data_IF_408283038104
#
_entry.id   IF_408283038104
#
_cell.length_a   1.000
_cell.length_b   1.000
_cell.length_c   1.000
_cell.angle_alpha   90.00
_cell.angle_beta   90.00
_cell.angle_gamma   90.00
#
_symmetry.space_group_name_H-M   'P 1'
#
loop_
_entity.id
_entity.type
_entity.pdbx_description
1 polymer ?
#
# COMPACT_ATOMS: atom_id res chain seq x y z
N UNK A 1 9.15 -23.24 -27.95
CA UNK A 1 10.49 -22.62 -27.91
C UNK A 1 11.23 -21.92 -28.84
N UNK A 2 11.11 -22.49 -30.07
CA UNK A 2 11.73 -21.64 -31.25
C UNK A 2 11.13 -20.11 -31.57
N UNK A 3 9.79 -20.07 -31.62
CA UNK A 3 8.97 -19.01 -31.38
C UNK A 3 9.26 -18.07 -30.72
N UNK A 4 9.70 -18.38 -29.67
CA UNK A 4 10.21 -17.10 -28.42
C UNK A 4 11.26 -15.89 -28.78
N UNK A 5 12.30 -16.91 -29.94
CA UNK A 5 13.84 -16.76 -29.20
C UNK A 5 13.73 -15.72 -30.44
N UNK A 6 12.80 -14.84 -31.31
CA UNK A 6 13.35 -13.69 -32.21
C UNK A 6 13.19 -12.13 -31.32
N UNK A 7 12.37 -12.50 -29.98
CA UNK A 7 11.89 -11.22 -29.11
C UNK A 7 12.31 -11.21 -27.67
N UNK A 8 13.70 -12.26 -27.13
CA UNK A 8 13.37 -12.72 -25.91
C UNK A 8 14.25 -11.36 -25.44
N UNK A 9 14.65 -10.59 -26.09
CA UNK A 9 15.55 -8.85 -25.63
C UNK A 9 14.65 -8.73 -24.73
N UNK A 10 13.06 -8.09 -25.42
CA UNK A 10 12.15 -7.62 -24.51
C UNK A 10 11.52 -8.23 -23.25
N UNK A 11 11.75 -9.09 -22.95
CA UNK A 11 11.33 -9.98 -21.92
C UNK A 11 12.81 -9.44 -20.63
N UNK A 12 13.44 -10.10 -21.39
CA UNK A 12 15.37 -9.91 -20.74
C UNK A 12 15.26 -8.43 -20.29
N UNK A 13 14.95 -7.27 -20.97
CA UNK A 13 15.05 -6.14 -20.16
C UNK A 13 14.33 -5.77 -19.09
N UNK A 14 12.68 -6.22 -18.98
CA UNK A 14 11.86 -5.85 -17.98
C UNK A 14 12.26 -7.57 -16.60
N UNK A 15 12.43 -8.80 -17.52
CA UNK A 15 13.04 -9.53 -16.20
C UNK A 15 14.14 -10.46 -16.59
N UNK A 16 15.48 -9.59 -15.77
CA UNK A 16 16.94 -9.68 -16.26
C UNK A 16 17.11 -11.40 -15.80
N UNK A 17 16.33 -12.46 -14.95
CA UNK A 17 16.61 -13.20 -14.31
C UNK A 17 15.84 -14.29 -15.81
N UNK A 18 15.07 -13.98 -16.67
CA UNK A 18 14.79 -14.57 -17.66
C UNK A 18 16.08 -15.09 -18.53
N UNK A 19 17.60 -14.20 -18.40
CA UNK A 19 18.34 -14.36 -19.23
C UNK A 19 19.51 -15.78 -19.01
N UNK A 20 18.89 -16.20 -17.78
CA UNK A 20 19.26 -17.35 -17.52
C UNK A 20 18.68 -18.80 -18.21
N UNK A 21 17.43 -18.33 -18.58
CA UNK A 21 16.74 -19.73 -19.24
C UNK A 21 17.09 -20.01 -20.75
N UNK A 22 16.76 -18.51 -21.46
CA UNK A 22 16.77 -18.09 -22.22
C UNK A 22 18.40 -17.96 -23.45
N UNK A 23 19.47 -17.68 -22.10
CA UNK A 23 20.57 -16.85 -22.79
C UNK A 23 21.00 -15.30 -23.20
N UNK A 24 21.68 -14.98 -23.48
CA UNK A 24 22.04 -13.37 -23.44
C UNK A 24 21.49 -13.20 -25.03
N UNK A 25 19.92 -12.31 -25.11
CA UNK A 25 19.77 -11.49 -26.42
C UNK A 25 20.67 -11.15 -27.40
N UNK A 26 20.81 -11.83 -28.19
CA UNK A 26 21.37 -11.30 -29.85
C UNK A 26 21.41 -9.95 -31.00
N UNK A 27 20.29 -9.38 -29.69
CA UNK A 27 19.51 -8.21 -30.36
C UNK A 27 19.05 -7.24 -29.33
N UNK A 28 19.45 -6.04 -28.74
CA UNK A 28 19.14 -5.15 -28.26
C UNK A 28 17.99 -4.42 -28.59
N UNK A 29 16.87 -4.63 -27.55
CA UNK A 29 15.39 -4.32 -27.63
C UNK A 29 15.79 -2.52 -28.54
N UNK A 30 15.27 -2.46 -29.59
CA UNK A 30 14.92 -1.30 -30.29
C UNK A 30 13.92 0.03 -29.15
N UNK A 31 14.15 1.00 -28.46
CA UNK A 31 13.54 1.98 -27.89
C UNK A 31 12.42 1.76 -26.83
N UNK A 32 12.77 1.43 -25.33
CA UNK A 32 11.99 0.53 -24.29
C UNK A 32 11.41 1.79 -24.29
N UNK A 33 9.76 2.10 -24.58
CA UNK A 33 8.98 3.01 -23.73
C UNK A 33 7.94 3.38 -25.13
N UNK A 34 8.52 2.80 -26.86
CA UNK A 34 7.55 2.62 -28.05
C UNK A 34 6.63 1.81 -27.76
N UNK A 35 5.44 2.57 -28.10
CA UNK A 35 3.84 1.79 -28.37
C UNK A 35 4.13 0.23 -29.43
N UNK A 36 5.36 -0.58 -30.41
CA UNK A 36 5.73 -1.29 -30.77
C UNK A 36 6.39 -1.89 -30.29
N UNK A 37 7.31 -1.23 -29.16
CA UNK A 37 7.60 -2.23 -28.25
C UNK A 37 7.31 -2.75 -26.90
N UNK A 38 5.61 -2.02 -26.27
CA UNK A 38 4.54 -2.38 -25.40
C UNK A 38 4.12 -3.55 -25.92
N UNK A 39 3.48 -3.59 -27.80
CA UNK A 39 3.49 -4.60 -28.36
C UNK A 39 3.76 -6.14 -28.51
N UNK A 40 4.96 -5.68 -28.58
CA UNK A 40 5.81 -6.58 -28.85
C UNK A 40 6.61 -7.45 -27.50
N UNK A 41 6.14 -6.74 -26.34
CA UNK A 41 6.37 -7.31 -25.05
C UNK A 41 5.09 -8.25 -24.81
N UNK A 42 4.02 -7.41 -24.89
CA UNK A 42 2.84 -8.00 -24.62
C UNK A 42 2.63 -9.19 -25.17
N UNK A 43 2.85 -9.78 -26.58
CA UNK A 43 3.08 -10.61 -27.55
C UNK A 43 3.82 -11.83 -27.21
N UNK A 44 5.10 -11.59 -26.77
CA UNK A 44 5.99 -12.61 -26.48
C UNK A 44 5.71 -12.84 -24.99
N UNK A 45 5.49 -12.06 -24.08
CA UNK A 45 4.71 -12.65 -23.00
C UNK A 45 3.93 -13.48 -22.99
N UNK A 46 2.98 -13.50 -23.85
CA UNK A 46 1.90 -14.30 -24.06
C UNK A 46 2.40 -15.68 -24.39
N UNK A 47 3.54 -15.54 -25.52
CA UNK A 47 3.70 -16.89 -25.63
C UNK A 47 4.66 -17.14 -25.02
N UNK A 48 5.15 -16.78 -24.50
CA UNK A 48 6.13 -17.23 -23.15
C UNK A 48 5.63 -18.36 -22.36
N UNK A 49 4.07 -17.55 -21.57
CA UNK A 49 3.47 -18.03 -20.79
C UNK A 49 2.91 -19.49 -21.33
N UNK A 50 2.54 -19.37 -22.32
CA UNK A 50 2.04 -20.16 -23.45
C UNK A 50 2.91 -21.66 -23.59
N UNK A 51 4.27 -21.47 -23.80
CA UNK A 51 5.09 -22.30 -23.62
C UNK A 51 5.22 -23.11 -22.29
N UNK A 52 5.21 -22.24 -21.21
CA UNK A 52 5.51 -22.25 -19.83
C UNK A 52 3.94 -23.29 -19.46
N UNK A 53 2.69 -23.02 -19.67
CA UNK A 53 2.15 -24.14 -19.54
C UNK A 53 1.27 -24.97 -20.37
N UNK A 54 1.18 -26.05 -19.98
CA UNK A 54 1.27 -27.37 -20.95
C UNK A 54 0.61 -28.03 -19.83
N UNK A 55 -0.36 -29.26 -20.31
CA UNK A 55 -1.51 -30.26 -20.13
C UNK A 55 -0.34 -30.87 -18.70
N UNK A 56 0.25 -30.85 -18.78
CA UNK A 56 1.65 -31.64 -17.36
C UNK A 56 1.87 -30.75 -16.39
N UNK A 57 1.90 -29.16 -17.09
CA UNK A 57 2.75 -28.26 -16.07
C UNK A 57 1.36 -26.94 -16.18
N UNK A 58 0.33 -27.25 -15.62
CA UNK A 58 -0.88 -26.30 -15.41
C UNK A 58 -0.51 -25.14 -14.43
N UNK A 59 0.06 -23.48 -14.97
CA UNK A 59 0.34 -22.99 -13.72
C UNK A 59 -0.98 -21.70 -13.42
N UNK A 60 -0.60 -21.32 -12.31
CA UNK A 60 -1.60 -20.63 -11.78
C UNK A 60 -0.93 -19.04 -11.02
N UNK A 61 -1.35 -18.03 -12.20
CA UNK A 61 -0.92 -16.81 -11.22
C UNK A 61 -1.73 -16.04 -9.98
N UNK A 62 -1.06 -15.58 -9.25
CA UNK A 62 -2.12 -14.84 -8.23
C UNK A 62 -0.96 -13.33 -8.21
N UNK A 63 -2.16 -12.25 -8.19
CA UNK A 63 -1.77 -10.70 -8.06
C UNK A 63 -2.21 -10.51 -7.03
N UNK A 64 -1.81 -10.03 -5.78
CA UNK A 64 -2.74 -9.10 -4.74
C UNK A 64 -3.19 -7.45 -5.22
N UNK A 65 -3.80 -6.96 -4.77
CA UNK A 65 -3.97 -5.70 -4.55
C UNK A 65 -4.26 -4.80 -6.11
N UNK A 66 -4.95 -6.02 -6.83
CA UNK A 66 -5.50 -5.09 -8.39
C UNK A 66 -5.91 -3.54 -8.61
N UNK A 67 -6.35 -3.63 -7.43
CA UNK A 67 -6.79 -1.88 -7.61
C UNK A 67 -5.78 -0.89 -7.73
N UNK A 68 -4.90 -1.38 -7.40
CA UNK A 68 -3.61 -0.40 -7.69
C UNK A 68 -2.42 -0.47 -8.95
N UNK A 69 -3.02 -1.54 -9.66
CA UNK A 69 -2.66 -1.79 -10.92
C UNK A 69 -2.52 -1.23 -11.89
N UNK A 70 -1.74 -0.54 -12.71
CA UNK A 70 -1.55 0.65 -13.63
C UNK A 70 -1.91 0.30 -14.91
N UNK A 71 -2.66 1.48 -15.49
CA UNK A 71 -3.19 0.39 -17.11
C UNK A 71 -2.31 -0.35 -17.84
N UNK A 72 -1.05 -0.72 -18.13
CA UNK A 72 0.15 -1.60 -18.76
C UNK A 72 -0.19 -2.87 -18.16
N UNK A 73 -0.25 -2.98 -16.90
CA UNK A 73 -0.10 -4.12 -16.09
C UNK A 73 -1.86 -4.93 -16.15
N UNK A 74 -2.89 -3.82 -16.20
CA UNK A 74 -4.27 -4.86 -16.65
C UNK A 74 -4.53 -5.11 -17.74
N UNK A 75 -3.90 -4.14 -18.90
CA UNK A 75 -4.02 -5.10 -20.16
C UNK A 75 -3.33 -5.84 -20.46
N UNK A 76 -2.14 -6.18 -19.84
CA UNK A 76 -1.10 -6.97 -20.17
C UNK A 76 -1.67 -8.51 -19.32
N UNK A 77 -2.54 -8.46 -18.40
CA UNK A 77 -3.58 -9.58 -17.71
C UNK A 77 -4.67 -9.77 -18.60
N UNK A 78 -5.24 -9.21 -19.31
CA UNK A 78 -5.88 -8.96 -20.40
C UNK A 78 -5.61 -9.94 -21.60
N UNK A 79 -4.66 -9.92 -21.49
CA UNK A 79 -3.81 -10.27 -22.54
C UNK A 79 -3.65 -12.00 -22.26
N UNK A 80 -3.38 -12.51 -21.58
CA UNK A 80 -2.97 -13.29 -21.16
C UNK A 80 -4.27 -14.37 -20.62
N UNK A 81 -5.42 -13.57 -19.94
CA UNK A 81 -6.94 -14.04 -19.09
C UNK A 81 -7.63 -14.54 -21.03
N UNK A 82 -7.51 -13.90 -21.85
CA UNK A 82 -8.05 -13.91 -22.97
C UNK A 82 -7.77 -14.52 -24.44
N UNK A 83 -6.39 -15.16 -23.77
CA UNK A 83 -5.70 -15.93 -24.53
C UNK A 83 -6.29 -17.22 -24.95
N UNK A 84 -7.00 -17.72 -25.99
CA UNK A 84 -7.78 -18.85 -26.26
C UNK A 84 -7.08 -20.36 -26.56
N UNK A 85 -5.26 -19.88 -26.44
CA UNK A 85 -4.77 -20.91 -27.02
C UNK A 85 -3.87 -21.29 -25.76
N UNK A 86 -3.41 -20.69 -24.54
CA UNK A 86 -3.16 -21.09 -23.07
C UNK A 86 -4.53 -21.71 -22.60
N UNK A 87 -4.27 -22.98 -22.88
CA UNK A 87 -4.52 -23.80 -22.19
C UNK A 87 -4.41 -24.29 -20.66
N UNK A 88 -5.02 -24.54 -19.55
CA UNK A 88 -4.09 -24.89 -18.28
C UNK A 88 -3.87 -23.79 -17.20
N UNK A 89 -4.24 -22.76 -18.35
CA UNK A 89 -4.04 -21.30 -17.14
C UNK A 89 -5.19 -21.03 -16.21
N UNK A 90 -4.55 -20.46 -15.10
CA UNK A 90 -5.55 -19.59 -13.83
C UNK A 90 -5.03 -18.38 -13.55
N UNK A 91 -5.85 -17.60 -13.56
CA UNK A 91 -5.69 -16.55 -13.07
C UNK A 91 -6.63 -16.07 -11.82
N UNK A 92 -5.81 -15.75 -10.92
CA UNK A 92 -6.53 -15.42 -9.44
C UNK A 92 -5.75 -13.69 -9.01
N UNK A 93 -6.98 -12.97 -8.39
CA UNK A 93 -6.74 -11.49 -8.65
C UNK A 93 -7.80 -11.30 -7.40
N UNK A 94 -7.19 -10.44 -6.10
CA UNK A 94 -7.43 -9.82 -5.43
C UNK A 94 -7.93 -8.38 -4.94
N UNK A 95 -8.60 -7.93 -4.85
CA UNK A 95 -8.87 -6.66 -5.07
C UNK A 95 -9.93 -5.37 -4.12
N UNK A 96 -9.57 -4.48 -3.43
CA UNK A 96 -10.62 -3.95 -2.72
C UNK A 96 -11.99 -3.19 -3.35
N UNK A 97 -13.62 -3.64 -2.84
CA UNK A 97 -14.42 -3.33 -3.81
C UNK A 97 -14.99 -1.85 -3.59
N UNK A 98 -14.40 -1.49 -2.17
CA UNK A 98 -14.78 -0.24 -1.65
C UNK A 98 -13.81 0.73 -1.92
N UNK A 99 -13.46 0.75 -2.95
CA UNK A 99 -11.51 1.75 -3.73
C UNK A 99 -12.31 1.92 -5.00
N UNK A 100 -13.26 0.98 -5.74
CA UNK A 100 -12.99 0.42 -7.03
C UNK A 100 -14.58 1.51 -7.25
N UNK A 101 -14.55 2.54 -8.09
CA UNK A 101 -15.59 3.38 -8.46
C UNK A 101 -16.11 2.60 -9.99
N UNK A 102 -17.21 2.90 -10.42
CA UNK A 102 -17.59 2.75 -12.11
C UNK A 102 -16.37 3.51 -12.55
N UNK A 103 -15.96 4.80 -12.75
CA UNK A 103 -14.88 5.37 -13.36
C UNK A 103 -13.47 4.18 -13.20
N UNK A 104 -13.47 3.65 -11.85
CA UNK A 104 -11.89 3.21 -11.85
C UNK A 104 -11.54 2.09 -13.18
N UNK A 105 -10.17 2.17 -13.86
CA UNK A 105 -9.57 1.05 -14.72
C UNK A 105 -10.09 -0.29 -14.43
N UNK A 106 -10.07 -0.78 -12.91
CA UNK A 106 -10.31 -2.18 -13.30
C UNK A 106 -11.71 -2.41 -12.95
N UNK A 107 -12.13 -1.61 -12.94
CA UNK A 107 -14.05 -1.60 -13.46
C UNK A 107 -14.66 -2.25 -14.84
N UNK A 108 -13.87 -0.83 -15.36
CA UNK A 108 -14.09 -1.47 -16.87
C UNK A 108 -13.17 -2.44 -17.55
N UNK A 109 -12.43 -2.63 -16.90
CA UNK A 109 -11.41 -4.14 -17.39
C UNK A 109 -12.32 -5.45 -16.86
N UNK A 110 -12.80 -5.13 -15.99
CA UNK A 110 -13.79 -6.56 -15.27
C UNK A 110 -14.93 -6.58 -16.59
N UNK A 111 -15.77 -5.33 -16.67
CA UNK A 111 -16.61 -5.19 -17.63
C UNK A 111 -16.65 -5.75 -19.26
N UNK A 112 -14.98 -5.67 -19.30
CA UNK A 112 -14.25 -6.01 -20.76
C UNK A 112 -14.44 -7.61 -20.79
N UNK A 113 -13.77 -8.09 -19.25
CA UNK A 113 -13.71 -9.70 -19.67
C UNK A 113 -15.01 -10.43 -19.45
N UNK A 114 -16.28 -9.69 -18.80
CA UNK A 114 -16.96 -10.20 -18.85
C UNK A 114 -17.88 -10.45 -20.75
N UNK A 115 -17.92 -8.78 -20.70
CA UNK A 115 -18.48 -8.92 -22.34
C UNK A 115 -17.63 -9.41 -23.61
N UNK A 116 -16.37 -10.52 -23.08
CA UNK A 116 -15.44 -11.75 -23.82
C UNK A 116 -15.72 -12.32 -23.64
N UNK A 117 -17.20 -13.01 -22.69
CA UNK A 117 -17.57 -14.64 -21.87
C UNK A 117 -15.93 -14.95 -21.66
N UNK A 118 -15.35 -14.55 -20.49
CA UNK A 118 -14.49 -15.61 -19.68
C UNK A 118 -15.05 -15.53 -18.90
N UNK A 119 -15.01 -16.65 -18.44
CA UNK A 119 -15.38 -17.45 -17.25
C UNK A 119 -14.80 -16.57 -15.76
N UNK A 120 -15.21 -15.80 -15.24
CA UNK A 120 -15.01 -15.58 -13.99
C UNK A 120 -16.35 -15.44 -12.82
N UNK A 121 -15.05 -16.23 -11.73
CA UNK A 121 -15.45 -16.21 -10.44
C UNK A 121 -15.51 -15.66 -9.48
N UNK A 122 -16.37 -14.57 -9.28
CA UNK A 122 -16.20 -13.07 -8.21
C UNK A 122 -16.30 -14.15 -6.42
N UNK A 123 -15.25 -13.72 -5.34
CA UNK A 123 -15.55 -14.76 -4.60
C UNK A 123 -15.25 -13.26 -3.66
N UNK A 124 -16.41 -12.93 -2.78
CA UNK A 124 -16.37 -11.58 -2.08
C UNK A 124 -15.96 -11.74 -0.92
N UNK A 125 -15.08 -11.21 0.09
CA UNK A 125 -14.82 -12.12 1.51
C UNK A 125 -15.20 -10.70 2.11
N UNK A 126 -16.00 -11.65 3.43
CA UNK A 126 -17.00 -10.60 4.28
C UNK A 126 -15.86 -10.93 5.61
N UNK A 127 -16.52 -9.72 6.36
CA UNK A 127 -15.75 -10.43 7.99
C UNK A 127 -15.97 -11.54 8.64
N UNK A 128 -15.06 -12.37 8.97
CA UNK A 128 -15.47 -13.27 9.72
C UNK A 128 -16.74 -13.20 10.41
N UNK A 129 -17.31 -14.64 10.62
CA UNK A 129 -18.41 -14.68 11.70
C UNK A 129 -17.88 -14.89 12.83
N UNK A 130 -18.85 -15.03 14.10
CA UNK A 130 -18.35 -14.90 15.25
C UNK A 130 -18.18 -15.98 16.09
N UNK A 131 -18.50 -17.08 15.09
CA UNK A 131 -17.95 -18.86 15.33
C UNK A 131 -16.26 -18.62 14.71
N UNK A 132 -16.16 -18.05 13.97
CA UNK A 132 -14.85 -18.10 13.47
C UNK A 132 -14.30 -16.89 14.22
N UNK A 133 -14.66 -16.13 14.97
CA UNK A 133 -13.37 -15.42 15.25
C UNK A 133 -13.95 -15.94 16.94
N UNK A 134 -14.09 -16.56 17.44
CA UNK A 134 -14.45 -17.77 18.40
C UNK A 134 -13.50 -18.46 18.68
N UNK A 135 -13.43 -19.34 17.28
CA UNK A 135 -12.11 -20.05 16.88
C UNK A 135 -11.03 -19.95 16.61
N UNK A 136 -10.43 -18.24 15.81
CA UNK A 136 -9.18 -17.62 16.21
C UNK A 136 -8.83 -17.50 17.50
N UNK A 137 -10.05 -16.81 18.44
CA UNK A 137 -9.46 -16.60 19.88
C UNK A 137 -9.06 -17.95 20.30
N UNK A 138 -10.07 -18.84 20.14
CA UNK A 138 -9.61 -20.58 20.97
C UNK A 138 -8.02 -20.91 20.69
N UNK A 139 -7.99 -20.83 19.36
CA UNK A 139 -6.69 -20.87 19.22
C UNK A 139 -5.53 -20.49 19.29
N UNK A 140 -5.62 -19.03 19.29
CA UNK A 140 -4.69 -18.01 19.45
C UNK A 140 -4.17 -18.11 21.23
N UNK A 141 -5.40 -18.50 22.16
CA UNK A 141 -5.57 -18.40 23.28
C UNK A 141 -5.21 -19.57 24.09
N UNK A 142 -4.65 -20.94 22.89
CA UNK A 142 -5.05 -22.56 23.37
C UNK A 142 -6.26 -23.16 24.15
N UNK A 143 -7.02 -22.37 24.41
CA UNK A 143 -8.07 -22.67 24.78
C UNK A 143 -9.49 -23.21 24.43
N UNK A 144 -10.16 -23.95 24.90
CA UNK A 144 -11.21 -24.73 24.53
C UNK A 144 -12.51 -23.55 23.91
N UNK A 145 -13.37 -24.13 22.67
CA UNK A 145 -14.09 -22.93 22.54
C UNK A 145 -15.10 -22.39 23.29
N UNK A 146 -15.35 -23.29 24.20
CA UNK A 146 -16.51 -23.05 25.09
C UNK A 146 -16.37 -22.25 26.64
N UNK A 147 -15.14 -22.33 26.44
CA UNK A 147 -14.03 -21.19 27.68
C UNK A 147 -14.12 -19.77 27.12
N UNK A 148 -13.76 -19.91 25.47
CA UNK A 148 -13.28 -18.61 25.12
C UNK A 148 -14.61 -17.94 24.60
N UNK A 149 -15.84 -18.12 24.62
CA UNK A 149 -16.89 -17.82 23.61
C UNK A 149 -17.50 -16.31 24.27
N UNK A 150 -17.52 -16.04 25.55
CA UNK A 150 -18.13 -14.55 26.55
C UNK A 150 -16.98 -14.07 25.62
N UNK A 151 -15.61 -14.28 25.94
CA UNK A 151 -14.85 -13.07 25.62
C UNK A 151 -14.52 -12.87 23.80
N UNK A 152 -14.26 -14.15 23.14
CA UNK A 152 -15.16 -13.68 21.96
C UNK A 152 -16.04 -12.89 21.04
N UNK A 153 -17.05 -12.97 22.12
CA UNK A 153 -18.91 -12.60 21.68
C UNK A 153 -18.34 -10.41 22.15
N UNK A 154 -17.72 -10.25 23.13
CA UNK A 154 -16.78 -8.88 23.00
C UNK A 154 -15.63 -8.44 21.82
N UNK A 155 -14.86 -9.69 21.37
CA UNK A 155 -14.08 -9.41 20.48
C UNK A 155 -14.49 -8.68 19.44
N UNK A 156 -15.44 -9.76 18.94
CA UNK A 156 -16.57 -9.63 17.96
C UNK A 156 -16.97 -8.72 17.52
N UNK A 157 -17.78 -7.95 18.84
CA UNK A 157 -18.79 -6.58 18.88
C UNK A 157 -17.82 -5.28 18.54
N UNK A 158 -16.29 -5.37 19.59
CA UNK A 158 -15.45 -4.75 19.31
C UNK A 158 -14.77 -4.81 17.60
N UNK A 159 -14.64 -5.87 17.11
CA UNK A 159 -13.92 -5.87 15.90
C UNK A 159 -14.53 -5.77 14.44
N UNK A 160 -15.94 -5.81 14.82
CA UNK A 160 -16.73 -6.13 13.42
C UNK A 160 -16.41 -7.50 13.09
N UNK A 161 -15.84 -8.17 13.90
CA UNK A 161 -15.43 -9.71 12.88
C UNK A 161 -14.36 -9.55 11.80
N UNK A 162 -13.47 -8.47 11.98
CA UNK A 162 -12.11 -8.14 10.84
C UNK A 162 -11.05 -8.81 11.41
N UNK A 163 -10.65 -9.87 10.75
CA UNK A 163 -9.36 -11.01 11.29
C UNK A 163 -8.37 -9.89 11.92
N UNK A 164 -7.63 -8.48 10.86
CA UNK A 164 -6.88 -7.83 11.66
C UNK A 164 -7.05 -7.14 12.73
N UNK A 165 -8.42 -6.68 13.04
CA UNK A 165 -9.03 -5.90 13.96
C UNK A 165 -8.79 -6.74 15.12
N UNK A 166 -9.14 -8.21 15.32
CA UNK A 166 -9.06 -9.64 16.47
C UNK A 166 -7.73 -9.82 16.95
N UNK A 167 -6.68 -9.60 15.54
CA UNK A 167 -5.34 -9.74 16.19
C UNK A 167 -4.77 -8.61 16.82
N UNK A 168 -4.91 -7.33 16.42
CA UNK A 168 -4.90 -6.42 17.18
C UNK A 168 -5.40 -5.95 18.57
N UNK A 169 -6.46 -6.40 18.44
CA UNK A 169 -7.66 -5.81 19.58
C UNK A 169 -6.86 -6.89 20.88
N UNK A 170 -7.18 -8.43 20.50
CA UNK A 170 -6.32 -9.46 21.44
C UNK A 170 -4.55 -8.85 22.01
N UNK A 171 -3.88 -8.36 20.93
CA UNK A 171 -2.77 -7.68 21.41
C UNK A 171 -2.63 -6.43 22.55
N UNK A 172 -3.40 -5.41 22.41
CA UNK A 172 -3.78 -4.27 22.90
C UNK A 172 -3.86 -4.86 24.41
N UNK A 173 -5.23 -5.79 24.74
CA UNK A 173 -5.64 -6.28 25.56
C UNK A 173 -4.13 -6.96 26.81
N UNK A 174 -3.21 -7.70 26.08
CA UNK A 174 -1.70 -8.40 26.39
C UNK A 174 -0.94 -7.13 26.94
N UNK A 175 -0.75 -6.22 25.74
CA UNK A 175 0.08 -4.91 26.65
C UNK A 175 -0.43 -4.03 27.27
N UNK A 176 -1.77 -4.13 27.70
CA UNK A 176 -2.46 -3.56 28.72
C UNK A 176 -2.19 -4.26 29.46
N UNK A 177 -2.07 -5.46 29.95
CA UNK A 177 -2.01 -6.46 30.98
C UNK A 177 -3.57 -6.82 31.10
N UNK A 178 -4.72 -6.53 30.50
CA UNK A 178 -5.84 -6.59 30.65
C UNK A 178 -6.25 -8.47 30.20
N UNK A 179 -5.22 -9.12 29.01
CA UNK A 179 -5.34 -10.48 28.97
C UNK A 179 -4.05 -11.06 29.95
N UNK A 180 -3.77 -11.44 30.74
CA UNK A 180 -2.91 -12.47 31.29
C UNK A 180 -3.05 -13.61 31.78
N UNK A 181 -1.92 -14.46 31.06
CA UNK A 181 -1.42 -15.99 31.39
C UNK A 181 -1.85 -16.30 32.89
N UNK A 182 -2.37 -16.75 34.08
CA UNK A 182 -2.92 -17.49 35.35
C UNK A 182 -1.36 -18.75 35.21
N UNK A 183 -0.76 -18.62 35.37
CA UNK A 183 0.71 -19.67 35.92
C UNK A 183 -0.34 -20.45 36.82
N UNK A 184 -0.87 -20.24 38.09
CA UNK A 184 -2.07 -20.85 38.97
C UNK A 184 -2.65 -21.92 38.57
N UNK A 185 -3.29 -20.78 37.52
CA UNK A 185 -4.70 -22.11 36.77
C UNK A 185 -4.37 -22.81 35.71
N UNK A 186 -2.94 -22.20 34.96
CA UNK A 186 -2.49 -23.09 33.69
C UNK A 186 -3.27 -22.56 32.64
N UNK A 187 -4.53 -21.05 32.81
CA UNK A 187 -5.37 -20.51 31.85
C UNK A 187 -5.15 -19.14 31.61
N UNK A 188 -5.46 -18.76 30.56
CA UNK A 188 -5.64 -17.22 30.86
C UNK A 188 -7.05 -16.37 31.37
N UNK A 189 -6.74 -15.61 31.50
CA UNK A 189 -7.31 -15.03 32.10
C UNK A 189 -7.68 -13.48 32.09
N UNK A 190 -9.37 -12.62 31.41
CA UNK A 190 -8.90 -11.35 30.99
C UNK A 190 -9.80 -11.03 32.09
N UNK A 191 -9.80 -9.59 32.27
CA UNK A 191 -10.99 -8.64 33.13
C UNK A 191 -12.39 -8.24 32.39
N UNK A 192 -13.47 -9.21 32.11
CA UNK A 192 -14.64 -9.24 31.60
C UNK A 192 -15.03 -7.64 31.84
N UNK A 193 -15.04 -7.18 33.04
CA UNK A 193 -15.43 -6.15 33.70
C UNK A 193 -15.00 -4.73 33.86
N UNK A 194 -13.97 -4.26 33.62
CA UNK A 194 -13.08 -3.36 33.43
C UNK A 194 -13.93 -2.12 32.55
N UNK A 195 -14.49 -2.06 33.62
CA UNK A 195 -15.04 -0.44 32.69
C UNK A 195 -14.62 0.72 32.17
N UNK A 196 -13.34 0.61 32.13
CA UNK A 196 -11.86 1.35 31.36
C UNK A 196 -11.68 1.14 30.30
N UNK A 197 -12.15 -0.78 29.64
CA UNK A 197 -12.21 -1.07 28.36
C UNK A 197 -13.64 -0.69 27.87
N UNK A 198 -14.31 -0.93 28.10
CA UNK A 198 -15.36 0.00 27.62
C UNK A 198 -15.58 1.21 26.85
N UNK A 199 -14.50 2.42 26.92
CA UNK A 199 -14.49 3.31 26.49
C UNK A 199 -13.22 3.54 25.73
N UNK A 200 -12.27 2.73 25.78
CA UNK A 200 -11.05 2.83 25.03
C UNK A 200 -11.13 2.44 23.70
N UNK A 201 -12.28 1.83 22.92
CA UNK A 201 -12.62 0.49 21.58
C UNK A 201 -13.68 0.70 20.60
N UNK A 202 -14.70 2.19 20.95
CA UNK A 202 -15.86 2.40 20.76
C UNK A 202 -15.76 2.80 18.91
N UNK A 203 -14.23 2.79 18.41
CA UNK A 203 -13.35 3.12 16.70
C UNK A 203 -12.39 2.40 16.91
N UNK A 204 -12.40 1.46 15.95
CA UNK A 204 -11.16 1.03 15.33
C UNK A 204 -9.52 1.86 15.14
N UNK A 205 -9.96 3.24 14.69
CA UNK A 205 -9.45 4.68 14.21
C UNK A 205 -8.82 4.64 15.71
N UNK A 206 -9.84 4.98 16.74
CA UNK A 206 -9.34 5.20 18.00
C UNK A 206 -8.06 3.97 18.93
N UNK A 207 -8.67 2.75 18.70
CA UNK A 207 -7.22 2.02 18.94
C UNK A 207 -6.26 1.68 17.78
N UNK A 208 -6.14 2.48 16.91
CA UNK A 208 -4.81 2.41 15.89
C UNK A 208 -4.13 3.80 16.36
N UNK A 209 -4.90 4.61 16.93
CA UNK A 209 -4.61 6.15 17.74
C UNK A 209 -3.90 5.64 18.64
N UNK A 210 -4.42 4.96 19.09
CA UNK A 210 -3.86 4.79 20.39
C UNK A 210 -2.67 4.29 20.75
N UNK A 211 -2.56 3.15 20.05
CA UNK A 211 -1.26 2.40 19.85
C UNK A 211 -0.18 3.18 18.91
N UNK A 212 -0.44 4.32 18.11
CA UNK A 212 0.51 5.26 17.31
C UNK A 212 0.96 6.00 18.65
N UNK A 213 0.05 6.29 19.67
CA UNK A 213 0.29 7.34 20.50
C UNK A 213 1.22 6.95 21.70
N UNK A 214 1.53 5.55 22.14
CA UNK A 214 2.54 4.66 22.71
C UNK A 214 3.51 4.49 22.18
N UNK A 215 3.92 4.77 21.10
CA UNK A 215 5.37 4.76 20.20
C UNK A 215 5.84 5.97 20.39
N UNK A 216 7.32 5.88 20.45
CA UNK A 216 7.99 6.90 20.45
C UNK A 216 7.98 8.01 19.73
N UNK A 217 7.87 9.07 20.09
CA UNK A 217 7.66 10.29 19.63
C UNK A 217 8.53 11.08 18.13
N UNK A 218 9.50 10.69 17.95
CA UNK A 218 9.60 10.54 16.75
C UNK A 218 9.31 9.32 15.29
N UNK A 219 8.77 8.36 16.23
CA UNK A 219 8.15 7.73 15.48
C UNK A 219 6.79 7.57 15.30
N UNK A 220 5.99 7.98 15.88
CA UNK A 220 4.90 8.76 16.09
C UNK A 220 4.86 10.23 14.76
N UNK A 221 6.01 10.70 15.05
CA UNK A 221 6.25 12.10 13.74
C UNK A 221 5.88 11.61 12.19
N UNK A 222 7.13 10.29 12.25
CA UNK A 222 7.34 9.35 10.86
C UNK A 222 6.08 9.10 10.49
N UNK A 223 5.33 8.33 11.70
CA UNK A 223 3.87 7.54 10.98
C UNK A 223 3.40 9.07 10.56
N UNK A 224 3.35 10.21 11.04
CA UNK A 224 2.10 11.24 10.26
C UNK A 224 2.28 11.45 9.45
N UNK A 225 4.16 11.75 9.02
CA UNK A 225 4.04 11.96 7.77
C UNK A 225 3.93 11.44 7.13
N UNK A 226 4.21 10.21 7.48
CA UNK A 226 4.00 9.34 6.00
C UNK A 226 2.30 9.27 5.88
N UNK A 227 1.27 9.24 6.69
CA UNK A 227 -0.22 9.19 6.47
C UNK A 227 -0.39 10.38 5.51
N UNK A 228 0.48 11.40 5.49
CA UNK A 228 0.07 12.85 4.64
C UNK A 228 0.72 12.29 3.32
N UNK A 229 1.82 11.39 3.40
CA UNK A 229 2.30 11.12 2.23
C UNK A 229 1.34 10.60 1.33
N UNK A 230 0.93 9.26 1.91
CA UNK A 230 -0.27 8.53 0.76
C UNK A 230 0.06 6.97 1.57
N UNK A 231 -0.81 5.96 0.79
CA UNK A 231 -0.62 4.79 1.46
C UNK A 231 1.21 4.14 1.02
N UNK A 232 1.67 4.49 0.23
CA UNK A 232 3.02 4.12 0.29
C UNK A 232 4.08 5.17 -0.01
N UNK A 233 5.11 5.22 0.62
CA UNK A 233 6.16 6.22 0.61
C UNK A 233 7.64 5.06 0.40
N UNK A 234 8.56 6.09 -0.58
CA UNK A 234 9.61 5.30 -0.83
C UNK A 234 10.70 6.05 0.24
N UNK A 235 11.68 5.57 0.84
CA UNK A 235 12.83 6.09 1.84
C UNK A 235 13.23 7.02 1.42
N UNK A 236 13.73 7.23 0.08
CA UNK A 236 14.14 8.65 -0.40
C UNK A 236 13.48 10.51 -0.12
N UNK A 237 11.63 9.78 -0.40
CA UNK A 237 11.20 10.83 0.17
C UNK A 237 11.10 10.92 1.75
N UNK A 238 11.55 10.02 2.35
CA UNK A 238 11.61 9.83 3.80
C UNK A 238 12.37 11.16 4.60
N UNK A 239 13.72 10.46 3.64
CA UNK A 239 14.78 11.05 3.53
C UNK A 239 15.40 12.88 3.47
N UNK A 240 14.51 12.82 2.92
CA UNK A 240 14.05 14.87 2.47
C UNK A 240 13.67 15.44 3.51
N UNK A 241 12.33 14.72 4.58
CA UNK A 241 12.37 15.38 5.85
C UNK A 241 13.26 15.29 6.55
N UNK A 242 14.29 14.98 6.65
CA UNK A 242 15.02 15.14 7.75
C UNK A 242 16.33 15.95 7.65
N UNK A 243 16.21 15.95 6.27
CA UNK A 243 17.43 17.35 6.09
C UNK A 243 16.77 18.85 6.52
N UNK A 244 15.30 19.11 6.18
CA UNK A 244 14.79 20.32 6.57
C UNK A 244 14.99 20.62 8.18
N UNK A 245 14.52 19.31 8.82
CA UNK A 245 14.53 19.55 10.07
C UNK A 245 15.41 20.15 10.95
N UNK A 246 16.65 19.71 10.46
CA UNK A 246 18.28 19.93 10.96
C UNK A 246 18.63 21.30 10.40
N UNK A 247 17.82 22.02 9.89
CA UNK A 247 17.55 23.48 8.82
C UNK A 247 17.32 24.35 9.59
N UNK A 248 15.95 24.04 10.30
CA UNK A 248 15.34 24.50 10.90
C UNK A 248 15.45 25.60 12.36
N UNK A 249 16.50 24.60 12.63
CA UNK A 249 17.40 25.08 14.05
C UNK A 249 18.25 26.45 13.85
N UNK A 250 17.83 27.75 14.15
CA UNK A 250 18.63 28.80 13.68
C UNK A 250 18.54 29.22 15.52
N UNK A 251 19.70 29.97 15.30
CA UNK A 251 20.52 30.33 16.39
C UNK A 251 20.36 31.53 17.84
N UNK A 252 18.79 30.59 18.58
CA UNK A 252 18.61 31.96 19.47
C UNK A 252 18.33 31.34 20.61
N UNK A 253 17.98 29.77 20.82
CA UNK A 253 17.76 28.99 21.89
C UNK A 253 18.94 27.69 22.20
N UNK A 254 19.59 28.07 22.98
CA UNK A 254 21.16 27.22 23.39
C UNK A 254 20.66 26.01 24.12
N UNK A 255 19.80 25.16 23.74
CA UNK A 255 19.63 23.97 24.17
C UNK A 255 20.13 22.96 22.67
N UNK A 256 21.03 22.59 22.64
CA UNK A 256 21.12 21.57 21.75
C UNK A 256 20.43 20.32 22.14
N UNK A 257 19.29 19.92 21.75
CA UNK A 257 18.68 18.97 21.29
C UNK A 257 19.95 17.82 20.50
N UNK A 258 21.10 16.94 21.26
CA UNK A 258 21.83 16.11 20.64
C UNK A 258 20.92 15.03 20.23
N UNK A 259 20.02 14.99 19.33
CA UNK A 259 19.93 13.93 18.42
C UNK A 259 21.02 13.89 17.71
N UNK A 260 21.94 12.69 18.18
CA UNK A 260 22.95 12.44 17.29
C UNK A 260 22.29 11.28 16.34
N UNK A 261 22.90 11.35 14.65
CA UNK A 261 22.71 10.40 14.11
C UNK A 261 21.61 10.39 13.33
N UNK A 262 21.24 11.06 12.26
CA UNK A 262 19.76 11.28 12.43
C UNK A 262 18.71 10.44 11.20
N UNK A 263 19.99 9.29 10.15
CA UNK A 263 19.01 8.65 9.35
C UNK A 263 18.69 7.57 9.62
N UNK A 264 19.90 7.19 10.01
CA UNK A 264 19.38 5.51 10.87
C UNK A 264 18.68 5.66 11.90
N UNK A 265 17.77 6.31 12.62
CA UNK A 265 17.31 6.83 13.96
C UNK A 265 15.88 7.14 13.35
N UNK A 266 15.31 7.64 11.90
CA UNK A 266 14.23 7.41 11.42
C UNK A 266 13.60 5.76 10.73
N UNK A 267 14.85 5.28 10.37
CA UNK A 267 14.52 4.06 9.85
C UNK A 267 14.53 2.89 10.75
N UNK A 268 15.41 3.27 12.22
CA UNK A 268 15.35 2.35 13.10
C UNK A 268 13.44 2.86 13.77
N UNK A 269 13.70 3.84 13.70
CA UNK A 269 11.94 3.77 14.14
C UNK A 269 10.45 2.85 13.29
N UNK A 270 10.83 3.57 11.70
CA UNK A 270 10.21 3.39 10.77
C UNK A 270 10.12 1.70 11.22
N UNK A 271 11.20 1.20 10.83
CA UNK A 271 11.00 -0.62 11.40
C UNK A 271 10.63 -0.99 12.68
N UNK A 272 10.50 -0.37 13.77
CA UNK A 272 9.50 -0.30 14.98
C UNK A 272 8.68 -0.36 14.45
N UNK A 273 8.14 0.91 14.24
CA UNK A 273 6.68 0.69 13.27
C UNK A 273 6.25 -0.61 12.83
N UNK A 274 7.23 -1.29 11.90
CA UNK A 274 7.08 -2.68 10.54
C UNK A 274 6.98 -3.76 12.34
N UNK A 275 7.67 -3.48 12.96
CA UNK A 275 7.42 -5.08 14.10
C UNK A 275 6.20 -4.61 15.04
N UNK A 276 6.07 -3.51 15.43
CA UNK A 276 4.69 -3.02 15.66
C UNK A 276 3.21 -3.80 15.16
N UNK A 277 3.63 -4.01 13.60
CA UNK A 277 2.48 -4.13 12.57
C UNK A 277 1.56 -3.20 12.44
N UNK A 278 2.19 -1.59 12.29
CA UNK A 278 1.59 -0.72 12.35
C UNK A 278 2.25 -0.27 10.55
N UNK A 279 3.65 -0.34 10.57
CA UNK A 279 3.71 -0.61 8.95
C UNK A 279 4.06 -1.29 8.65
N UNK A 280 3.94 -2.05 7.02
CA UNK A 280 4.69 -2.98 6.53
C UNK A 280 5.92 -2.63 5.43
N UNK A 281 7.25 -3.25 5.17
CA UNK A 281 8.00 -2.97 4.20
C UNK A 281 8.29 -3.46 3.39
N UNK A 282 8.20 -3.20 2.24
CA UNK A 282 9.15 -4.27 0.92
C UNK A 282 10.44 -3.24 0.90
N UNK A 283 11.09 -3.69 -0.73
CA UNK A 283 12.14 -3.45 -0.78
C UNK A 283 13.00 -2.17 -0.52
N UNK A 284 11.87 -0.92 -0.81
CA UNK A 284 12.33 0.31 -0.98
C UNK A 284 11.00 1.07 -0.53
N UNK A 285 9.88 0.34 0.39
CA UNK A 285 8.59 1.03 0.54
C UNK A 285 7.99 0.93 1.86
N UNK A 286 8.00 2.17 2.59
CA UNK A 286 7.35 1.53 3.75
C UNK A 286 5.34 2.06 3.26
N UNK A 287 4.87 1.17 3.97
CA UNK A 287 3.62 1.28 3.91
C UNK A 287 2.36 0.59 5.24
N UNK A 288 1.23 1.61 4.85
CA UNK A 288 0.36 0.88 6.13
C UNK A 288 -0.15 -0.36 6.05
N UNK A 289 0.50 -1.20 7.18
CA UNK A 289 -0.21 -2.61 7.18
C UNK A 289 -1.97 -2.66 6.98
N UNK A 290 -2.68 -1.39 7.10
CA UNK A 290 -3.76 -1.24 6.70
C UNK A 290 -4.34 0.18 6.46
N UNK A 291 -5.22 0.65 5.35
CA UNK A 291 -5.73 2.26 5.47
C UNK A 291 -6.40 2.57 6.59
N UNK A 292 -6.98 1.84 7.70
CA UNK A 292 -7.91 2.86 8.76
C UNK A 292 -6.87 2.55 10.13
N UNK A 293 -5.09 2.57 9.93
CA UNK A 293 -3.62 2.54 10.35
C UNK A 293 -3.25 3.65 10.25
N UNK A 294 -3.73 4.27 8.37
CA UNK A 294 -3.61 5.60 7.75
C UNK A 294 -4.15 6.37 8.25
N UNK A 295 -5.84 6.32 8.63
CA UNK A 295 -6.57 6.94 8.71
C UNK A 295 -6.31 7.34 9.95
N UNK A 296 -6.41 6.46 10.95
CA UNK A 296 -6.09 6.74 12.68
C UNK A 296 -4.75 7.82 12.54
N UNK A 297 -3.36 7.33 12.12
CA UNK A 297 -2.27 8.40 11.97
C UNK A 297 -2.18 9.64 11.42
N UNK A 298 -3.30 9.50 10.46
CA UNK A 298 -3.75 11.32 9.81
C UNK A 298 -4.93 11.79 10.84
N UNK A 299 -5.50 11.04 11.45
CA UNK A 299 -6.45 11.46 12.54
C UNK A 299 -5.95 12.23 13.41
N UNK A 300 -4.36 11.52 14.02
CA UNK A 300 -3.40 12.38 14.89
C UNK A 300 -3.15 13.59 14.72
N UNK A 301 -2.78 14.04 13.52
CA UNK A 301 -2.55 15.53 13.41
C UNK A 301 -3.66 16.54 13.13
N UNK A 302 -3.23 17.35 14.70
CA UNK A 302 -4.36 18.44 14.27
C UNK A 302 -4.73 19.67 13.22
N UNK A 303 -6.07 19.32 13.09
CA UNK A 303 -6.48 20.23 11.94
C UNK A 303 -5.85 21.29 11.72
N UNK A 304 -5.47 22.55 12.49
CA UNK A 304 -4.49 23.14 12.23
C UNK A 304 -3.17 22.95 11.69
N UNK A 305 -2.51 21.83 11.95
CA UNK A 305 -1.30 21.65 11.67
C UNK A 305 -1.10 20.87 9.96
N UNK A 306 -2.81 20.15 9.22
CA UNK A 306 -2.60 19.31 8.18
C UNK A 306 -2.22 20.39 7.35
N UNK A 307 -2.96 21.15 7.13
CA UNK A 307 -2.56 22.19 6.20
C UNK A 307 -0.68 22.70 6.09
N UNK A 308 -0.20 23.09 6.91
CA UNK A 308 1.03 23.57 7.29
C UNK A 308 2.34 22.44 6.55
N UNK A 309 1.61 20.94 7.37
CA UNK A 309 2.69 20.00 6.88
C UNK A 309 2.47 19.59 5.76
N UNK A 310 1.15 19.76 4.75
CA UNK A 310 0.77 19.32 3.36
C UNK A 310 1.63 20.08 2.45
N UNK A 311 2.01 21.50 2.89
CA UNK A 311 3.02 22.14 2.30
C UNK A 311 3.99 22.20 2.30
N UNK A 312 4.26 21.98 3.56
CA UNK A 312 6.04 21.25 3.75
C UNK A 312 6.50 20.10 2.76
N UNK A 313 5.55 19.20 2.87
CA UNK A 313 5.79 17.92 2.36
C UNK A 313 5.84 17.91 0.82
N UNK A 314 4.70 18.49 0.18
CA UNK A 314 5.00 19.51 -1.54
C UNK A 314 5.84 20.43 -1.87
N UNK A 315 6.99 21.31 -1.16
CA UNK A 315 7.86 22.05 -1.37
C UNK A 315 9.06 21.34 -0.99
N UNK A 316 9.18 20.38 -0.11
CA UNK A 316 10.23 19.45 -0.49
C UNK A 316 10.23 18.51 -1.44
N UNK A 317 9.36 18.10 -1.66
CA UNK A 317 9.84 17.28 -2.92
C UNK A 317 9.56 17.81 -3.83
N UNK A 318 9.46 18.90 -4.36
CA UNK A 318 9.37 19.92 -5.28
C UNK A 318 10.72 20.99 -5.32
N UNK A 319 11.54 20.76 -4.40
CA UNK A 319 12.87 21.30 -3.94
C UNK A 319 13.76 20.14 -4.44
N UNK A 320 13.68 18.76 -4.30
CA UNK A 320 14.06 17.72 -4.08
C UNK A 320 14.31 17.05 -5.69
N UNK A 321 12.98 17.64 -6.48
CA UNK A 321 13.09 17.16 -7.68
C UNK A 321 13.52 17.96 -8.92
N UNK A 322 14.45 16.59 -8.96
CA UNK A 322 15.41 17.04 -10.77
C UNK A 322 14.41 17.46 -11.94
N UNK A 323 14.76 18.24 -12.77
CA UNK A 323 14.22 18.74 -13.58
C UNK A 323 13.33 17.37 -15.03
N UNK A 324 14.61 16.47 -14.43
CA UNK A 324 14.12 14.82 -14.93
C UNK A 324 12.97 14.21 -14.57
N UNK A 325 12.37 14.37 -13.76
CA UNK A 325 11.85 13.83 -12.93
C UNK A 325 10.43 13.02 -13.22
N UNK A 326 10.39 11.92 -13.29
CA UNK A 326 9.17 10.86 -12.88
C UNK A 326 7.13 12.14 -13.52
N UNK A 327 6.72 11.98 -14.45
CA UNK A 327 4.70 12.11 -14.13
C UNK A 327 4.36 12.00 -12.69
N UNK A 328 4.85 10.50 -11.83
CA UNK A 328 4.24 10.44 -10.93
C UNK A 328 4.61 11.84 -9.70
N UNK A 329 5.30 12.31 -9.83
CA UNK A 329 6.17 13.38 -8.64
C UNK A 329 5.70 14.74 -8.61
N UNK A 330 5.12 14.62 -9.86
CA UNK A 330 4.22 16.32 -10.12
C UNK A 330 2.72 16.13 -9.55
N UNK A 331 2.32 14.74 -9.76
CA UNK A 331 1.00 14.96 -9.36
C UNK A 331 0.69 14.57 -7.97
N UNK A 332 1.93 13.93 -7.13
CA UNK A 332 2.32 13.63 -5.57
C UNK A 332 2.02 15.45 -5.50
N UNK A 333 3.36 16.13 -5.57
CA UNK A 333 3.18 17.94 -5.52
C UNK A 333 2.22 18.14 -5.66
N UNK A 334 1.51 18.36 -6.51
CA UNK A 334 0.38 19.37 -6.48
C UNK A 334 -0.84 18.82 -5.69
N UNK A 335 -0.93 17.31 -5.37
CA UNK A 335 -2.16 17.14 -4.26
C UNK A 335 -1.60 17.69 -2.86
N UNK A 336 -0.22 17.24 -2.74
CA UNK A 336 0.19 17.77 -1.07
C UNK A 336 0.18 19.61 -1.14
N UNK A 337 0.73 20.29 -2.27
CA UNK A 337 0.31 21.62 -2.37
C UNK A 337 -0.93 21.81 -1.95
N UNK A 338 -2.14 21.54 -2.82
CA UNK A 338 -3.22 21.57 -2.70
C UNK A 338 -3.99 22.00 -1.80
N UNK A 339 -3.61 20.73 -1.02
CA UNK A 339 -4.33 20.04 0.86
C UNK A 339 -3.42 21.12 1.57
N UNK A 340 -2.75 21.72 1.53
CA UNK A 340 -2.01 22.74 1.91
C UNK A 340 -2.38 24.35 2.10
N UNK A 341 -3.13 24.18 0.78
CA UNK A 341 -3.95 25.75 0.19
C UNK A 341 -3.87 26.71 1.03
N UNK A 342 -4.60 26.75 1.91
CA UNK A 342 -4.79 27.71 2.95
C UNK A 342 -3.69 28.07 3.92
N UNK A 343 -2.49 27.42 3.37
CA UNK A 343 -1.25 28.38 4.24
C UNK A 343 -0.04 28.97 3.09
N UNK A 344 -0.69 28.50 1.85
CA UNK A 344 0.46 29.32 0.92
C UNK A 344 -0.01 30.75 0.55
N UNK A 345 1.21 31.56 0.13
CA UNK A 345 1.44 32.91 -0.17
C UNK A 345 0.73 33.22 -1.49
N UNK A 346 -0.03 34.28 -1.60
CA UNK A 346 -0.63 35.12 -2.84
C UNK A 346 0.42 34.44 -4.00
N UNK A 347 1.70 35.39 -3.93
CA UNK A 347 3.05 35.11 -4.50
C UNK A 347 3.08 33.58 -4.97
N UNK A 348 3.12 32.49 -4.29
CA UNK A 348 3.10 31.23 -4.49
C UNK A 348 1.60 30.47 -5.12
N UNK A 349 0.77 30.66 -5.01
CA UNK A 349 -0.07 30.30 -5.75
C UNK A 349 -0.28 30.39 -6.88
N UNK A 350 0.74 31.42 -7.79
CA UNK A 350 1.00 31.60 -9.35
C UNK A 350 1.91 30.10 -9.49
N UNK A 351 2.92 30.22 -9.21
CA UNK A 351 3.47 29.27 -9.04
C UNK A 351 2.90 27.80 -8.72
N UNK A 352 2.05 27.47 -8.20
CA UNK A 352 0.77 26.39 -7.89
C UNK A 352 0.14 26.53 -9.12
N UNK A 353 -0.47 27.19 -9.41
CA UNK A 353 -1.03 27.61 -10.41
C UNK A 353 -0.96 26.53 -11.70
N UNK A 354 0.79 27.06 -12.11
CA UNK A 354 1.26 26.53 -12.91
C UNK A 354 1.27 25.28 -13.45
N UNK A 355 1.90 25.00 -11.55
CA UNK A 355 2.39 23.26 -11.84
C UNK A 355 1.04 22.55 -11.58
N UNK A 356 -0.25 23.10 -11.33
CA UNK A 356 -1.65 22.18 -11.30
C UNK A 356 -1.65 22.44 -13.18
N UNK A 357 -1.37 23.11 -13.99
CA UNK A 357 -1.74 23.60 -15.48
C UNK A 357 -0.95 22.15 -15.88
N UNK A 358 0.41 22.17 -15.78
CA UNK A 358 0.76 21.61 -15.73
C UNK A 358 0.77 19.89 -15.64
N UNK A 359 0.54 19.69 -14.39
CA UNK A 359 -0.29 18.50 -14.05
C UNK A 359 -1.51 18.07 -14.91
N UNK A 360 -2.16 18.43 -14.87
CA UNK A 360 -3.37 18.89 -15.90
C UNK A 360 -3.35 18.24 -17.69
N UNK A 361 -2.24 19.20 -18.27
CA UNK A 361 -1.96 19.03 -19.47
C UNK A 361 -1.54 17.56 -19.31
N UNK A 362 -0.74 17.07 -18.27
CA UNK A 362 -0.37 15.75 -18.13
C UNK A 362 -1.33 14.78 -18.48
N UNK A 363 -2.12 14.98 -17.44
CA UNK A 363 -3.00 14.03 -17.43
C UNK A 363 -4.19 13.84 -18.33
N UNK A 364 -4.25 15.23 -19.11
CA UNK A 364 -4.74 15.29 -20.80
C UNK A 364 -4.28 14.04 -21.59
N UNK A 365 -2.88 14.02 -21.60
CA UNK A 365 -2.15 13.37 -22.17
C UNK A 365 -1.95 12.57 -22.34
N UNK A 366 -1.82 11.47 -20.94
CA UNK A 366 -1.88 10.19 -20.50
C UNK A 366 -3.18 9.68 -20.84
N UNK A 367 -4.42 10.26 -20.65
CA UNK A 367 -6.09 9.96 -21.08
C UNK A 367 -6.18 10.23 -22.68
N UNK A 368 -5.19 10.70 -23.06
CA UNK A 368 -5.07 10.54 -25.32
C UNK A 368 -4.67 9.59 -25.13
N UNK A 369 -5.74 8.51 -25.14
CA UNK A 369 -5.85 7.09 -26.26
C UNK A 369 -5.82 8.38 -27.94
N UNK A 370 -5.04 7.68 -28.70
CA UNK A 370 -4.85 8.08 -29.74
C UNK A 370 -5.92 7.17 -30.41
N UNK A 371 -7.38 7.78 -30.89
CA UNK A 371 -8.17 7.29 -31.59
C UNK A 371 -7.57 7.10 -33.00
N UNK A 372 -6.98 5.98 -32.92
CA UNK A 372 -6.64 5.39 -34.41
C UNK A 372 -7.52 5.50 -35.90
N UNK A 373 -8.05 6.39 -36.55
CA UNK A 373 -9.01 6.47 -37.66
C UNK A 373 -8.15 5.60 -38.70
#
# INVERSE_FOLDING_TARGET
>A
MNEINVDVGVLTAVFPCLSKIFGKPTCNPTEVGSVAAQHRFKFTFQLFVRAITTLFHPIILYLDDLHWADRLSLQLISALVTDMETNNFLFIGSYRDNEICDSHLLTGYLDELERRDINITDINISCISKENVNALVSDTLSMPQHMTKSFSDIVCKKTGGNPLFVTQFLQSLWDEGLLVFSLEDNAWKWDADASDAKEIFDDVGVLMANKIRQLPIGCQYAIKLLACVGSKCNETILQLFMREEEGLHDEQVGKKRKISDTSDDLFSMLNFAVDEGILQKDLENYMFAHDQIQLAAYSLIPENERGPMHKLIGNLILTSASDNEENDVLFLVVNQLNRGIAFIHEEEKIELAMLNLRAGEMAMSLATFVISA
#
